data_IF_759440859886
#
_entry.id   IF_759440859886
#
_cell.length_a   1.000
_cell.length_b   1.000
_cell.length_c   1.000
_cell.angle_alpha   90.00
_cell.angle_beta   90.00
_cell.angle_gamma   90.00
#
_symmetry.space_group_name_H-M   'P 1'
#
loop_
_entity.id
_entity.type
_entity.pdbx_description
1 polymer ?
#
# COMPACT_ATOMS: atom_id res chain seq x y z
N UNK A 1 -14.49 -16.31 0.19
CA UNK A 1 -14.88 -15.44 0.94
C UNK A 1 -14.53 -14.14 0.80
N UNK A 2 -15.15 -12.94 1.22
CA UNK A 2 -14.78 -11.70 0.59
C UNK A 2 -14.28 -11.09 2.10
N UNK A 3 -12.83 -11.30 2.03
CA UNK A 3 -12.10 -10.39 2.98
C UNK A 3 -12.42 -8.70 3.02
N UNK A 4 -13.63 -8.47 3.37
CA UNK A 4 -14.02 -7.26 3.58
C UNK A 4 -13.30 -5.92 3.82
N UNK A 5 -13.41 -5.08 3.48
CA UNK A 5 -12.93 -3.77 4.67
C UNK A 5 -11.82 -4.06 5.89
N UNK A 6 -12.46 -4.50 6.56
CA UNK A 6 -12.02 -5.06 7.94
C UNK A 6 -10.75 -5.96 8.20
N UNK A 7 -10.52 -6.78 7.02
CA UNK A 7 -9.35 -7.26 6.97
C UNK A 7 -7.98 -6.95 6.72
N UNK A 8 -8.32 -5.44 5.59
CA UNK A 8 -7.42 -5.00 5.01
C UNK A 8 -7.14 -3.58 6.38
N UNK A 9 -8.35 -3.18 7.12
CA UNK A 9 -7.96 -2.35 8.23
C UNK A 9 -6.97 -3.09 9.29
N UNK A 10 -7.10 -4.40 9.71
CA UNK A 10 -6.38 -4.96 10.06
C UNK A 10 -5.16 -5.62 10.17
N UNK A 11 -4.87 -5.55 8.94
CA UNK A 11 -3.45 -5.09 8.23
C UNK A 11 -2.78 -4.16 8.07
N UNK A 12 -3.85 -2.96 7.71
CA UNK A 12 -3.36 -1.95 7.09
C UNK A 12 -3.86 -0.84 8.45
N UNK A 13 -3.42 -0.63 9.65
CA UNK A 13 -4.43 0.08 10.88
C UNK A 13 -4.20 1.80 10.45
N UNK A 14 -3.31 2.20 9.89
CA UNK A 14 -3.01 3.57 9.43
C UNK A 14 -4.50 3.56 8.76
N UNK A 15 -4.32 2.97 7.63
CA UNK A 15 -6.15 2.92 6.88
C UNK A 15 -7.47 3.95 8.03
N UNK A 16 -7.41 3.61 8.84
CA UNK A 16 -8.05 4.12 9.60
C UNK A 16 -8.48 5.57 10.03
N UNK A 17 -6.99 5.97 9.87
CA UNK A 17 -7.06 7.28 9.41
C UNK A 17 -7.29 8.35 8.21
N UNK A 18 -7.93 7.38 6.72
CA UNK A 18 -8.40 7.80 5.74
C UNK A 18 -9.86 8.02 6.16
N UNK A 19 -10.68 8.89 5.33
CA UNK A 19 -12.04 9.49 5.38
C UNK A 19 -12.54 8.08 4.21
N UNK A 20 -13.52 7.92 5.23
CA UNK A 20 -14.33 6.42 4.83
C UNK A 20 -15.40 6.95 3.55
N UNK A 21 -15.37 7.63 3.03
CA UNK A 21 -16.11 8.07 1.53
C UNK A 21 -14.49 7.22 0.35
N UNK A 22 -13.15 7.51 0.79
CA UNK A 22 -12.62 7.03 0.40
C UNK A 22 -12.36 5.14 0.62
N UNK A 23 -12.36 5.38 1.76
CA UNK A 23 -12.19 3.55 2.10
C UNK A 23 -13.78 3.02 1.33
N UNK A 24 -14.38 3.49 1.41
CA UNK A 24 -15.70 2.92 0.56
C UNK A 24 -15.30 2.72 -0.75
N UNK A 25 -14.86 3.70 -1.66
CA UNK A 25 -14.84 3.33 -2.82
C UNK A 25 -13.43 2.77 -3.08
N UNK A 26 -12.34 2.49 -2.31
CA UNK A 26 -11.42 1.87 -2.19
C UNK A 26 -11.76 -0.21 -2.60
N UNK A 27 -10.44 -0.48 -4.17
CA UNK A 27 -10.91 -1.87 -4.18
C UNK A 27 -9.89 -2.55 -3.42
N UNK A 28 -10.62 -3.36 -2.45
CA UNK A 28 -10.00 -4.30 -1.46
C UNK A 28 -9.47 -5.37 -2.16
N UNK A 29 -9.70 -5.87 -3.62
CA UNK A 29 -9.03 -6.63 -3.84
C UNK A 29 -7.94 -6.95 -4.89
N UNK A 30 -8.14 -5.46 -5.05
CA UNK A 30 -6.54 -5.11 -5.42
C UNK A 30 -5.04 -4.92 -4.55
N UNK A 31 -5.81 -4.88 -3.24
CA UNK A 31 -5.20 -5.01 -2.32
C UNK A 31 -4.57 -6.61 -1.69
N UNK A 32 -3.35 -7.08 -1.25
CA UNK A 32 -2.96 -8.03 -1.05
C UNK A 32 -2.79 -7.92 0.43
N UNK A 33 -3.70 -8.75 0.84
CA UNK A 33 -3.87 -9.79 2.27
C UNK A 33 -2.03 -10.35 2.77
N UNK A 34 -1.33 -9.42 3.39
CA UNK A 34 -0.08 -10.20 3.25
C UNK A 34 -0.06 -11.67 4.20
N UNK A 35 0.59 -12.65 4.12
CA UNK A 35 0.99 -13.82 4.63
C UNK A 35 1.86 -13.25 5.27
N UNK A 36 1.89 -13.73 6.68
CA UNK A 36 3.05 -13.98 7.45
C UNK A 36 4.76 -13.63 7.00
N UNK A 37 5.04 -14.26 6.16
CA UNK A 37 6.27 -13.77 5.02
C UNK A 37 6.35 -12.54 4.80
N UNK A 38 5.41 -12.23 4.01
CA UNK A 38 5.48 -10.61 3.51
C UNK A 38 5.12 -9.77 4.51
N UNK A 39 4.07 -10.16 5.53
CA UNK A 39 4.01 -8.94 6.71
C UNK A 39 5.28 -8.78 7.31
N UNK A 40 5.89 -9.63 7.68
CA UNK A 40 7.45 -9.76 8.17
C UNK A 40 8.47 -8.55 7.23
N UNK A 41 8.33 -8.61 5.67
CA UNK A 41 9.17 -8.11 5.04
C UNK A 41 8.86 -7.12 4.80
N UNK A 42 7.38 -6.56 5.17
CA UNK A 42 6.62 -5.02 5.18
C UNK A 42 6.72 -4.17 6.19
N UNK A 43 7.13 -4.96 7.27
CA UNK A 43 6.94 -3.96 9.08
C UNK A 43 8.56 -4.22 8.61
N UNK A 44 9.58 -4.47 8.35
CA UNK A 44 11.42 -4.36 8.01
C UNK A 44 11.59 -3.58 7.02
N UNK A 45 10.50 -3.47 6.20
CA UNK A 45 10.46 -2.19 5.14
C UNK A 45 10.10 -0.98 5.71
N UNK A 46 9.28 -0.81 6.26
CA UNK A 46 8.29 0.12 6.92
C UNK A 46 9.00 0.92 7.86
N UNK A 47 10.32 0.38 8.63
CA UNK A 47 11.11 0.59 10.05
C UNK A 47 12.19 0.78 9.55
N UNK A 48 12.56 0.43 8.20
CA UNK A 48 14.13 0.77 7.27
C UNK A 48 13.81 1.89 6.82
N UNK A 49 12.46 2.35 6.05
CA UNK A 49 12.31 3.43 5.13
C UNK A 49 11.33 4.41 5.88
N UNK A 50 10.75 4.55 6.96
CA UNK A 50 10.20 5.03 7.72
C UNK A 50 9.09 5.65 6.93
N UNK A 51 8.20 4.74 6.00
CA UNK A 51 7.13 4.69 5.63
C UNK A 51 5.84 3.78 6.34
N UNK A 52 4.74 4.26 5.56
CA UNK A 52 3.72 3.31 5.72
C UNK A 52 3.91 2.13 4.13
N UNK A 53 3.98 1.23 4.15
CA UNK A 53 3.87 0.48 3.23
C UNK A 53 2.47 -0.68 3.02
N UNK A 54 1.72 -0.40 1.95
CA UNK A 54 1.12 -1.37 1.17
C UNK A 54 1.01 -1.83 -0.16
N UNK A 55 0.93 -3.00 0.15
CA UNK A 55 0.90 -4.43 -1.16
C UNK A 55 -0.69 -4.33 -1.93
N UNK A 56 -0.11 -4.10 -2.95
CA UNK A 56 -0.86 -4.50 -4.14
C UNK A 56 -0.76 -5.95 -4.82
N UNK A 57 -1.68 -6.38 -5.53
CA UNK A 57 -1.62 -7.20 -5.97
C UNK A 57 -1.59 -7.37 -7.67
N UNK A 58 -0.60 -7.10 -8.24
CA UNK A 58 -0.25 -7.47 -9.57
C UNK A 58 -0.79 -8.10 -10.44
N UNK A 59 -2.21 -7.38 -10.51
CA UNK A 59 -3.05 -8.35 -11.47
C UNK A 59 -2.47 -7.89 -12.52
N UNK A 60 -2.48 -8.40 -13.61
CA UNK A 60 -2.16 -7.72 -15.21
C UNK A 60 -2.63 -6.82 -16.00
N UNK A 61 -3.51 -6.08 -15.25
CA UNK A 61 -4.09 -4.96 -15.71
C UNK A 61 -4.94 -4.18 -14.43
N UNK A 62 -3.95 -3.09 -14.04
CA UNK A 62 -4.98 -2.04 -13.29
C UNK A 62 -5.90 -1.65 -14.01
N UNK A 63 -7.18 -2.11 -12.90
CA UNK A 63 -8.52 -1.53 -13.96
C UNK A 63 -8.41 0.21 -13.68
N UNK A 64 -7.95 0.95 -12.69
CA UNK A 64 -7.51 2.30 -12.35
C UNK A 64 -6.34 2.13 -12.93
N UNK A 65 -5.81 3.24 -13.95
CA UNK A 65 -4.28 3.57 -14.08
C UNK A 65 -3.58 4.09 -12.75
N UNK A 66 -3.76 4.59 -11.78
CA UNK A 66 -3.25 4.36 -10.58
C UNK A 66 -4.21 4.01 -9.70
N UNK A 67 -3.98 3.44 -8.26
CA UNK A 67 -4.40 2.66 -7.35
C UNK A 67 -4.58 3.86 -7.06
N UNK A 68 -6.01 3.87 -6.26
CA UNK A 68 -6.82 5.26 -5.48
C UNK A 68 -6.32 5.66 -4.10
N UNK A 69 -5.99 5.16 -3.67
CA UNK A 69 -5.12 5.51 -2.48
C UNK A 69 -3.50 6.34 -3.05
N UNK A 70 -2.66 6.32 -4.03
CA UNK A 70 -1.81 6.98 -4.73
C UNK A 70 -2.67 8.29 -4.65
N UNK A 71 -4.33 8.62 -5.17
CA UNK A 71 -4.40 9.96 -5.56
C UNK A 71 -4.96 10.45 -4.17
N UNK A 72 -4.86 10.06 -3.12
CA UNK A 72 -5.79 10.69 -1.96
C UNK A 72 -4.17 10.64 -1.06
N UNK A 73 -3.76 9.71 -1.06
CA UNK A 73 -2.68 9.87 -0.04
C UNK A 73 -1.00 10.28 -0.94
N UNK A 74 0.01 11.07 0.15
CA UNK A 74 0.99 11.35 -0.13
C UNK A 74 2.05 10.23 -0.45
N UNK A 75 3.00 9.79 -1.55
CA UNK A 75 3.36 8.80 -1.36
C UNK A 75 5.20 9.56 -0.68
N UNK A 76 5.80 8.04 -0.14
CA UNK A 76 6.56 9.00 0.84
C UNK A 76 7.96 8.88 -0.40
N UNK A 77 8.75 9.89 0.50
CA UNK A 77 9.74 10.89 -0.33
C UNK A 77 10.95 9.58 0.12
N UNK A 78 11.12 8.85 -1.19
CA UNK A 78 11.82 7.36 -1.00
C UNK A 78 13.56 8.13 -1.48
N UNK A 79 14.59 7.86 -0.93
CA UNK A 79 15.78 7.71 -1.57
C UNK A 79 16.33 6.66 -1.99
N UNK A 80 17.36 7.15 -3.41
CA UNK A 80 17.70 5.61 -4.03
C UNK A 80 17.98 4.48 -3.16
N UNK A 81 18.55 4.20 -2.20
CA UNK A 81 18.73 3.37 -1.79
C UNK A 81 17.36 2.56 -1.19
N UNK A 82 16.07 3.30 -0.67
CA UNK A 82 15.01 2.78 -0.14
C UNK A 82 14.30 2.01 -1.76
N UNK A 83 14.33 2.74 -2.47
CA UNK A 83 13.40 2.47 -3.83
C UNK A 83 14.41 0.70 -4.51
N UNK A 84 15.67 0.87 -3.88
CA UNK A 84 16.38 -0.64 -4.05
C UNK A 84 16.17 -1.57 -3.42
N UNK A 85 15.40 -1.23 -1.98
CA UNK A 85 15.34 -2.62 -0.97
C UNK A 85 13.75 -2.90 -1.26
N UNK A 86 12.84 -1.54 -1.75
CA UNK A 86 11.47 -2.00 -2.63
C UNK A 86 11.52 -3.29 -3.46
N UNK A 87 12.26 -2.28 -4.70
CA UNK A 87 12.88 -3.51 -5.59
C UNK A 87 13.18 -4.90 -5.29
N UNK A 88 13.70 -5.09 -4.45
CA UNK A 88 14.39 -6.30 -4.02
C UNK A 88 13.54 -6.99 -3.68
N UNK A 89 12.42 -6.63 -2.56
CA UNK A 89 11.04 -7.16 -2.39
C UNK A 89 10.15 -7.70 -2.86
N UNK A 90 9.95 -6.52 -4.03
CA UNK A 90 9.09 -6.84 -5.17
C UNK A 90 9.69 -8.35 -6.31
N UNK A 91 10.86 -8.16 -6.02
CA UNK A 91 11.66 -9.55 -7.15
C UNK A 91 11.68 -10.72 -6.28
N UNK A 92 11.80 -10.43 -4.70
CA UNK A 92 11.36 -11.60 -4.10
C UNK A 92 10.32 -12.56 -3.98
N UNK A 93 9.00 -11.26 -3.67
CA UNK A 93 7.83 -11.80 -3.92
C UNK A 93 7.53 -11.76 -5.45
N UNK A 94 7.91 -11.80 -6.77
CA UNK A 94 7.56 -11.63 -8.06
C UNK A 94 6.55 -12.82 -8.39
N UNK A 95 6.92 -14.03 -8.13
CA UNK A 95 6.13 -15.39 -8.37
C UNK A 95 4.91 -14.78 -7.61
N UNK A 96 4.21 -14.38 -6.70
CA UNK A 96 3.32 -14.18 -5.80
C UNK A 96 2.26 -12.99 -6.41
N UNK A 97 3.13 -12.20 -7.25
CA UNK A 97 2.55 -11.19 -8.17
C UNK A 97 2.11 -9.97 -7.07
N UNK A 98 3.38 -9.28 -6.87
CA UNK A 98 2.52 -8.34 -5.83
C UNK A 98 3.74 -7.14 -5.89
N UNK A 99 3.03 -6.01 -5.48
CA UNK A 99 4.18 -4.69 -5.52
C UNK A 99 3.96 -3.52 -4.56
N UNK A 100 4.78 -3.35 -3.85
CA UNK A 100 5.24 -2.04 -2.53
C UNK A 100 5.07 -1.47 -2.82
N UNK A 101 4.21 -0.44 -2.00
CA UNK A 101 3.72 0.99 -2.30
C UNK A 101 4.20 1.82 -1.01
N UNK A 102 4.91 2.64 -0.96
CA UNK A 102 5.22 3.31 0.19
C UNK A 102 4.69 4.86 0.09
N UNK A 103 3.70 5.12 1.70
CA UNK A 103 3.27 6.00 1.72
C UNK A 103 3.60 6.93 2.99
N UNK A 104 3.39 8.44 2.65
CA UNK A 104 4.29 9.26 4.13
C UNK A 104 3.91 8.93 5.10
N UNK A 105 5.01 8.86 6.31
CA UNK A 105 4.35 8.45 7.43
C UNK A 105 5.19 9.81 7.96
N UNK A 106 4.55 10.74 8.97
CA UNK A 106 2.70 10.29 9.28
C UNK A 106 2.06 10.66 7.85
N UNK A 107 0.94 9.83 7.68
CA UNK A 107 -0.12 10.06 6.88
C UNK A 107 -0.27 11.50 6.76
N UNK A 108 0.01 11.93 5.01
CA UNK A 108 -0.15 12.73 4.56
C UNK A 108 -1.15 12.72 3.25
N UNK A 109 -2.63 13.60 2.97
CA UNK A 109 -3.31 13.88 2.24
C UNK A 109 -3.24 14.90 0.76
N UNK A 110 -3.11 14.36 -0.25
CA UNK A 110 -2.94 15.15 -1.49
C UNK A 110 -4.35 16.51 -1.02
N UNK A 111 -4.19 17.56 -1.52
CA UNK A 111 -4.66 18.97 -1.19
C UNK A 111 -6.00 18.60 -2.47
N UNK A 112 -5.83 17.92 -3.44
CA UNK A 112 -6.65 17.61 -4.71
C UNK A 112 -8.00 17.16 -4.52
N UNK A 113 -8.39 16.93 -3.60
CA UNK A 113 -9.69 16.49 -3.09
C UNK A 113 -10.69 17.89 -2.74
N UNK A 114 -10.32 18.50 -2.74
CA UNK A 114 -11.09 20.18 -2.58
C UNK A 114 -10.96 20.95 -4.18
N UNK A 115 -12.02 20.05 -5.15
CA UNK A 115 -12.60 21.15 -5.83
C UNK A 115 -13.78 20.56 -6.42
#
# INVERSE_FOLDING_TARGET
>A
MSHGLDGVLECYPFLRGVPPEILRSLDVDELLLPTSTILETKQRLESTVNAWIVIYRCSQQPQFSSPQLCRTLVAASLSAKDHSLLHQAEERFAKNGVSFVAYARPLAFRKDLES
#
